data_IF_889556540754
#
_entry.id   IF_889556540754
#
_cell.length_a   1.000
_cell.length_b   1.000
_cell.length_c   1.000
_cell.angle_alpha   90.00
_cell.angle_beta   90.00
_cell.angle_gamma   90.00
#
_symmetry.space_group_name_H-M   'P 1'
#
loop_
_entity.id
_entity.type
_entity.pdbx_description
1 polymer ?
#
# COMPACT_ATOMS: atom_id res chain seq x y z
N UNK A 1 -17.03 -42.57 -15.33
CA UNK A 1 -15.99 -43.40 -15.06
C UNK A 1 -14.67 -43.31 -14.38
N UNK A 2 -15.36 -44.60 -12.96
CA UNK A 2 -14.28 -44.16 -12.29
C UNK A 2 -13.45 -45.50 -12.41
N UNK A 3 -11.87 -45.08 -12.22
CA UNK A 3 -10.93 -45.94 -12.56
C UNK A 3 -9.87 -46.30 -10.80
N UNK A 4 -9.93 -47.11 -10.27
CA UNK A 4 -9.02 -47.23 -8.92
C UNK A 4 -7.90 -47.97 -9.48
N UNK A 5 -6.51 -47.36 -8.53
CA UNK A 5 -5.24 -48.21 -9.04
C UNK A 5 -5.37 -49.44 -7.91
N UNK A 6 -5.15 -50.95 -8.68
CA UNK A 6 -5.17 -52.17 -7.58
C UNK A 6 -3.91 -51.75 -6.76
N UNK A 7 -4.14 -52.08 -5.60
CA UNK A 7 -2.61 -52.75 -4.69
C UNK A 7 -2.54 -54.08 -4.99
N UNK A 8 -1.28 -54.65 -5.61
CA UNK A 8 -0.25 -55.72 -5.59
C UNK A 8 0.17 -56.03 -4.06
N UNK A 9 -0.46 -57.53 -3.69
CA UNK A 9 0.54 -57.71 -2.27
C UNK A 9 1.81 -58.51 -2.62
N UNK A 10 2.76 -57.91 -1.66
CA UNK A 10 3.92 -58.72 -0.99
C UNK A 10 3.97 -60.27 -1.10
N UNK A 11 5.00 -60.82 -1.46
CA UNK A 11 5.18 -62.23 -0.86
C UNK A 11 5.79 -62.39 0.27
N UNK A 12 5.37 -63.18 1.41
CA UNK A 12 6.42 -63.15 2.64
C UNK A 12 7.40 -64.76 2.25
N UNK A 13 8.61 -64.45 2.69
CA UNK A 13 9.61 -65.68 2.73
C UNK A 13 9.76 -65.94 3.78
N UNK A 14 9.40 -67.15 4.05
CA UNK A 14 9.34 -67.72 4.98
C UNK A 14 11.15 -68.61 5.02
N UNK A 15 12.08 -68.36 6.37
CA UNK A 15 12.75 -69.25 6.51
C UNK A 15 12.67 -70.27 7.16
N UNK A 16 13.32 -71.18 7.08
CA UNK A 16 13.89 -72.33 7.97
C UNK A 16 15.04 -72.15 8.77
N UNK A 17 14.99 -72.50 9.94
CA UNK A 17 16.47 -72.46 10.78
C UNK A 17 16.85 -73.78 10.84
N UNK A 18 17.92 -74.39 10.38
CA UNK A 18 18.45 -75.87 10.41
C UNK A 18 19.47 -75.18 11.95
N UNK A 19 18.81 -76.28 13.03
CA UNK A 19 19.96 -76.15 14.15
C UNK A 19 20.86 -78.01 14.12
N UNK A 20 22.03 -77.40 14.12
CA UNK A 20 23.29 -77.61 14.72
C UNK A 20 24.02 -77.51 15.96
N UNK A 21 24.23 -78.64 17.12
CA UNK A 21 25.14 -77.84 17.91
C UNK A 21 26.11 -77.93 17.82
N UNK A 22 27.12 -76.77 18.21
CA UNK A 22 28.41 -76.53 18.19
C UNK A 22 29.03 -76.43 19.47
N UNK A 23 29.80 -77.55 20.31
CA UNK A 23 30.61 -77.81 21.39
C UNK A 23 31.21 -76.16 21.98
N UNK A 24 31.17 -75.63 23.15
CA UNK A 24 31.10 -74.59 23.84
C UNK A 24 32.79 -74.64 24.20
N UNK A 25 33.81 -73.73 24.40
CA UNK A 25 35.42 -73.68 24.47
C UNK A 25 35.02 -72.77 25.54
N UNK A 26 35.39 -73.29 26.98
CA UNK A 26 35.39 -72.85 28.44
C UNK A 26 36.16 -71.37 28.40
N UNK A 27 35.74 -70.56 28.40
CA UNK A 27 36.24 -68.79 28.37
C UNK A 27 36.49 -69.15 29.99
N UNK A 28 37.73 -68.72 29.78
CA UNK A 28 38.60 -68.23 31.57
C UNK A 28 37.52 -66.90 31.78
N UNK A 29 37.22 -66.60 32.97
CA UNK A 29 36.04 -65.81 33.57
C UNK A 29 37.36 -64.65 33.78
N UNK A 30 37.31 -63.85 32.79
CA UNK A 30 38.29 -62.32 33.10
C UNK A 30 37.14 -61.59 34.07
N UNK A 31 37.58 -61.47 35.29
CA UNK A 31 36.84 -60.15 36.22
C UNK A 31 36.53 -59.33 35.77
N UNK A 32 35.36 -58.54 35.96
CA UNK A 32 35.10 -57.39 34.86
C UNK A 32 35.81 -55.96 35.78
N UNK A 33 36.63 -55.68 35.44
CA UNK A 33 37.30 -54.39 35.54
C UNK A 33 36.15 -53.65 35.85
N UNK A 34 36.09 -52.98 37.48
CA UNK A 34 34.91 -51.74 37.65
C UNK A 34 35.07 -50.97 36.74
N UNK A 35 33.52 -50.35 35.96
CA UNK A 35 33.74 -49.16 35.13
C UNK A 35 34.25 -48.18 35.72
N UNK A 36 35.22 -47.50 34.94
CA UNK A 36 35.78 -46.10 35.25
C UNK A 36 34.66 -45.06 35.30
N UNK A 37 34.98 -44.78 36.96
CA UNK A 37 33.88 -43.87 37.48
C UNK A 37 34.36 -42.54 36.31
N UNK A 38 33.04 -42.06 35.85
CA UNK A 38 33.32 -41.05 34.38
C UNK A 38 33.06 -39.41 35.75
N UNK A 39 33.84 -39.09 35.03
CA UNK A 39 34.00 -37.39 35.65
C UNK A 39 33.64 -36.48 34.11
N UNK A 40 32.45 -35.96 34.24
CA UNK A 40 32.64 -34.25 33.07
C UNK A 40 32.91 -33.35 34.17
N UNK A 41 33.60 -32.66 33.66
CA UNK A 41 33.66 -31.29 33.70
C UNK A 41 33.52 -30.51 32.08
N UNK A 42 33.56 -29.01 32.88
CA UNK A 42 32.90 -28.19 31.26
C UNK A 42 35.06 -27.55 31.34
N UNK A 43 34.86 -27.12 30.22
CA UNK A 43 36.54 -26.21 29.92
C UNK A 43 36.86 -24.96 30.75
N UNK A 44 37.85 -24.89 31.70
CA UNK A 44 37.89 -23.82 31.77
C UNK A 44 37.22 -23.81 34.08
N UNK A 45 36.30 -24.52 34.08
CA UNK A 45 35.96 -25.67 35.64
C UNK A 45 36.56 -26.14 36.08
N UNK A 46 36.98 -26.31 37.81
CA UNK A 46 37.44 -27.14 38.61
C UNK A 46 36.85 -28.17 39.17
N UNK A 47 36.59 -28.90 39.58
CA UNK A 47 35.94 -30.35 40.55
C UNK A 47 37.14 -31.01 41.38
N UNK A 48 36.87 -30.83 42.35
CA UNK A 48 37.54 -31.27 43.55
C UNK A 48 37.06 -33.21 43.78
N UNK A 49 37.56 -33.63 43.88
CA UNK A 49 38.00 -35.20 44.54
C UNK A 49 38.31 -35.56 45.87
N UNK A 50 37.63 -36.11 46.94
CA UNK A 50 38.12 -36.51 48.07
C UNK A 50 38.40 -37.73 48.44
N UNK A 51 39.30 -38.07 48.68
CA UNK A 51 39.84 -39.19 49.02
C UNK A 51 39.74 -40.06 50.59
N UNK A 52 39.77 -40.96 50.81
CA UNK A 52 39.49 -41.58 52.78
C UNK A 52 41.38 -41.61 52.88
N UNK A 53 42.05 -41.68 51.89
CA UNK A 53 43.31 -42.13 52.38
C UNK A 53 44.25 -41.21 51.60
N UNK A 54 45.61 -41.08 52.41
CA UNK A 54 46.41 -40.76 51.63
C UNK A 54 46.72 -40.94 50.08
N UNK A 55 46.77 -39.76 49.25
CA UNK A 55 47.53 -40.01 47.92
C UNK A 55 48.69 -40.78 47.78
N UNK A 56 49.15 -41.51 47.00
CA UNK A 56 50.69 -41.67 47.42
C UNK A 56 51.29 -41.75 45.47
N UNK A 57 50.60 -42.24 44.22
CA UNK A 57 51.04 -41.60 43.12
C UNK A 57 49.27 -41.19 42.50
N UNK A 58 49.70 -40.55 41.40
CA UNK A 58 48.56 -40.21 40.39
C UNK A 58 49.28 -40.40 39.22
N UNK A 59 48.86 -40.64 37.94
CA UNK A 59 48.65 -40.52 36.42
C UNK A 59 47.61 -39.62 35.30
N UNK A 60 47.83 -39.08 34.89
CA UNK A 60 47.25 -39.12 33.83
C UNK A 60 47.44 -39.47 32.84
N UNK A 61 47.07 -39.30 31.50
CA UNK A 61 46.69 -39.59 30.29
C UNK A 61 47.32 -38.84 29.51
N UNK A 62 46.44 -37.45 29.30
CA UNK A 62 46.49 -36.25 28.91
C UNK A 62 46.54 -35.48 29.46
N UNK A 63 47.28 -34.79 30.08
CA UNK A 63 47.76 -33.01 30.96
C UNK A 63 47.03 -32.12 29.88
N UNK A 64 47.05 -31.91 28.66
CA UNK A 64 46.60 -30.43 27.63
C UNK A 64 45.27 -30.99 27.82
N UNK A 65 44.77 -31.72 27.99
CA UNK A 65 42.85 -32.11 28.22
C UNK A 65 42.83 -31.31 29.30
N UNK A 66 43.69 -32.05 30.29
CA UNK A 66 42.77 -31.86 31.93
C UNK A 66 44.26 -31.89 32.95
N UNK A 67 44.13 -31.19 33.28
CA UNK A 67 45.39 -31.33 34.90
C UNK A 67 45.19 -31.32 36.33
N UNK A 68 45.95 -31.94 36.88
CA UNK A 68 45.51 -32.56 38.30
C UNK A 68 46.68 -31.74 39.11
N UNK A 69 45.73 -31.45 40.69
CA UNK A 69 46.61 -30.67 41.44
C UNK A 69 46.42 -31.48 42.65
N UNK A 70 47.14 -31.56 43.80
CA UNK A 70 47.01 -32.05 44.90
C UNK A 70 46.90 -30.93 46.05
N UNK A 71 45.28 -30.96 46.61
CA UNK A 71 45.17 -29.20 47.63
C UNK A 71 46.27 -29.94 48.62
N UNK A 72 46.57 -28.65 49.25
CA UNK A 72 47.12 -28.78 50.38
C UNK A 72 46.53 -29.30 51.58
N UNK A 73 47.43 -30.65 52.15
CA UNK A 73 46.30 -31.05 53.72
C UNK A 73 46.17 -30.14 54.55
N UNK A 74 45.18 -30.16 54.46
CA UNK A 74 44.60 -30.06 56.54
C UNK A 74 45.25 -30.32 57.18
N UNK A 75 46.24 -29.66 58.38
CA UNK A 75 46.52 -30.66 59.66
C UNK A 75 45.36 -31.22 60.00
N UNK A 76 45.71 -32.53 60.35
CA UNK A 76 44.72 -33.26 61.31
C UNK A 76 43.56 -34.27 60.19
N UNK A 77 43.72 -33.83 59.22
CA UNK A 77 42.27 -34.74 58.28
C UNK A 77 43.54 -35.79 57.58
N UNK A 78 43.14 -37.21 57.40
CA UNK A 78 43.71 -38.20 56.53
C UNK A 78 43.32 -37.96 55.09
N UNK A 79 42.26 -37.39 54.97
CA UNK A 79 41.69 -37.53 53.26
C UNK A 79 42.86 -36.60 52.72
N UNK A 80 43.02 -36.93 51.09
CA UNK A 80 43.45 -36.15 50.11
C UNK A 80 42.54 -35.70 49.17
N UNK A 81 42.66 -34.42 48.91
CA UNK A 81 42.05 -33.66 48.07
C UNK A 81 42.53 -33.57 46.51
N UNK A 82 42.01 -33.62 45.35
CA UNK A 82 42.47 -33.69 44.31
C UNK A 82 41.72 -32.68 43.54
N UNK A 83 42.10 -31.92 43.31
CA UNK A 83 41.49 -30.57 42.13
C UNK A 83 41.88 -31.00 40.54
N UNK A 84 40.75 -31.13 39.85
CA UNK A 84 40.85 -31.96 38.33
C UNK A 84 40.11 -30.34 37.74
N UNK A 85 41.25 -29.74 37.08
CA UNK A 85 40.77 -28.64 36.43
C UNK A 85 40.71 -28.97 34.42
N UNK A 86 39.60 -28.93 34.18
CA UNK A 86 39.26 -29.10 32.46
C UNK A 86 40.55 -27.76 32.18
N UNK A 87 40.85 -28.03 30.71
CA UNK A 87 41.84 -27.43 30.26
C UNK A 87 41.35 -27.08 29.00
N UNK A 88 41.25 -27.74 28.11
CA UNK A 88 40.96 -28.71 26.91
C UNK A 88 39.61 -29.40 26.95
N UNK A 89 38.94 -29.35 25.74
CA UNK A 89 37.92 -30.17 25.40
C UNK A 89 38.26 -31.98 24.91
N UNK A 90 38.25 -32.16 25.31
CA UNK A 90 38.45 -34.00 24.82
C UNK A 90 38.17 -34.99 26.11
N UNK A 91 38.87 -36.49 25.81
CA UNK A 91 38.50 -37.77 26.64
C UNK A 91 39.76 -38.22 27.56
N UNK A 92 40.13 -37.96 28.46
CA UNK A 92 41.77 -38.37 29.62
C UNK A 92 40.96 -39.31 30.51
N UNK A 93 42.04 -39.84 31.32
CA UNK A 93 41.57 -41.26 32.06
C UNK A 93 42.93 -40.75 33.47
N UNK A 94 42.22 -40.48 34.32
CA UNK A 94 43.06 -40.19 35.83
C UNK A 94 42.99 -41.64 36.51
N UNK A 95 44.14 -42.08 36.82
CA UNK A 95 44.79 -43.19 37.86
C UNK A 95 45.23 -42.31 39.31
N UNK A 96 44.72 -43.09 39.85
CA UNK A 96 44.73 -42.64 41.25
C UNK A 96 45.33 -43.93 42.37
N UNK A 97 46.66 -44.21 42.64
CA UNK A 97 46.89 -44.88 43.53
C UNK A 97 46.54 -44.47 45.47
N UNK A 98 46.16 -44.96 46.06
CA UNK A 98 45.91 -44.83 47.61
C UNK A 98 46.49 -45.40 48.18
N UNK A 99 47.88 -44.75 49.51
CA UNK A 99 48.31 -45.55 50.54
C UNK A 99 47.65 -46.48 50.98
N UNK A 100 48.25 -48.24 50.80
CA UNK A 100 47.95 -49.43 51.34
C UNK A 100 46.93 -49.89 50.56
N UNK A 101 46.77 -49.66 49.03
CA UNK A 101 45.99 -50.33 48.37
C UNK A 101 46.63 -50.61 47.38
N UNK A 102 46.54 -51.92 47.00
CA UNK A 102 47.35 -52.69 45.33
C UNK A 102 46.91 -52.09 44.26
N UNK A 103 45.69 -52.00 44.17
CA UNK A 103 44.84 -51.07 42.95
C UNK A 103 44.59 -49.87 42.55
N UNK A 104 45.04 -49.14 41.59
CA UNK A 104 44.35 -48.05 41.39
C UNK A 104 43.35 -47.64 40.94
N UNK A 105 42.57 -46.77 41.57
CA UNK A 105 41.18 -46.26 40.65
C UNK A 105 41.11 -45.76 39.69
N UNK A 106 40.70 -46.00 38.63
CA UNK A 106 40.45 -45.38 37.16
C UNK A 106 39.38 -44.20 36.92
N UNK A 107 39.54 -43.05 36.70
CA UNK A 107 38.51 -42.23 36.40
C UNK A 107 38.57 -41.85 34.64
N UNK A 108 37.86 -41.64 34.04
CA UNK A 108 37.43 -41.31 32.81
C UNK A 108 36.77 -40.10 32.93
N UNK A 109 37.84 -39.11 32.45
CA UNK A 109 37.65 -37.65 32.21
C UNK A 109 37.01 -37.38 31.20
N UNK A 110 35.69 -36.49 30.71
CA UNK A 110 35.23 -35.96 29.91
C UNK A 110 35.14 -34.35 29.80
N UNK A 111 36.01 -33.79 29.19
CA UNK A 111 36.14 -32.07 29.51
C UNK A 111 35.13 -31.68 28.03
N UNK A 112 34.23 -31.18 28.11
CA UNK A 112 33.10 -30.32 27.38
C UNK A 112 33.65 -29.11 27.13
N UNK A 113 33.17 -28.42 25.89
CA UNK A 113 33.56 -27.28 25.41
C UNK A 113 32.28 -26.11 26.43
N UNK A 114 32.25 -25.11 26.58
CA UNK A 114 31.23 -24.04 26.76
C UNK A 114 30.60 -24.18 25.73
N UNK A 115 29.35 -24.11 26.08
CA UNK A 115 28.41 -23.87 25.11
C UNK A 115 27.05 -23.03 24.91
N UNK A 116 27.23 -21.74 24.76
CA UNK A 116 26.70 -20.53 24.65
C UNK A 116 24.80 -21.38 23.56
N UNK A 117 24.37 -21.09 24.47
CA UNK A 117 22.68 -21.50 23.60
C UNK A 117 22.30 -19.99 23.38
N UNK A 118 21.96 -19.60 22.58
CA UNK A 118 20.73 -18.70 21.99
C UNK A 118 19.40 -19.31 21.75
N UNK A 119 18.29 -18.87 22.98
CA UNK A 119 16.85 -19.11 22.45
C UNK A 119 16.43 -17.84 22.70
N UNK A 120 15.12 -17.45 22.16
CA UNK A 120 14.14 -16.87 21.77
C UNK A 120 13.65 -16.64 20.17
N UNK A 121 12.81 -15.65 19.61
CA UNK A 121 13.02 -15.30 18.53
C UNK A 121 12.81 -13.80 18.37
N UNK A 122 13.57 -13.40 17.25
CA UNK A 122 13.99 -12.09 16.47
C UNK A 122 12.99 -12.13 15.19
N UNK A 123 12.99 -10.61 15.11
CA UNK A 123 12.26 -9.93 14.53
C UNK A 123 12.64 -9.82 12.99
N UNK A 124 14.13 -9.78 12.60
CA UNK A 124 14.51 -9.24 11.80
C UNK A 124 16.20 -10.38 11.51
N UNK A 125 16.60 -10.67 10.96
CA UNK A 125 17.81 -11.18 10.82
C UNK A 125 19.05 -10.00 10.90
N UNK A 126 19.24 -8.62 11.11
CA UNK A 126 20.02 -8.22 11.80
C UNK A 126 20.25 -7.83 13.08
N UNK A 127 18.62 -8.07 13.77
CA UNK A 127 18.70 -8.72 15.48
C UNK A 127 19.10 -9.43 15.42
N UNK A 128 19.00 -10.81 14.97
CA UNK A 128 19.32 -12.03 15.33
C UNK A 128 20.75 -12.39 15.55
N UNK A 129 21.61 -11.53 14.13
CA UNK A 129 22.64 -11.88 14.07
C UNK A 129 23.54 -11.00 14.74
N UNK A 130 22.97 -9.65 15.51
CA UNK A 130 23.30 -8.71 16.57
C UNK A 130 23.09 -9.63 18.08
N UNK A 131 22.51 -10.38 18.49
CA UNK A 131 22.11 -11.67 19.54
C UNK A 131 23.04 -12.59 19.03
N UNK A 132 23.30 -12.87 18.32
CA UNK A 132 24.40 -14.09 18.05
C UNK A 132 25.80 -13.51 18.18
N UNK A 133 26.31 -13.00 17.70
CA UNK A 133 27.15 -11.70 17.91
C UNK A 133 27.24 -11.77 19.86
N UNK A 134 26.55 -10.73 20.44
CA UNK A 134 26.35 -10.67 22.04
C UNK A 134 26.65 -12.01 22.47
N UNK A 135 25.66 -13.21 22.46
CA UNK A 135 25.83 -14.39 23.08
C UNK A 135 27.51 -14.95 22.71
N UNK A 136 27.80 -15.03 21.71
CA UNK A 136 29.48 -14.90 21.85
C UNK A 136 30.18 -14.20 22.23
N UNK A 137 30.01 -13.12 21.94
CA UNK A 137 30.99 -12.23 22.97
C UNK A 137 30.88 -12.04 24.77
N UNK A 138 30.14 -12.98 25.05
CA UNK A 138 29.82 -13.38 26.18
C UNK A 138 30.68 -14.46 26.84
N UNK A 139 31.23 -15.14 26.24
CA UNK A 139 32.13 -16.31 26.03
C UNK A 139 33.37 -15.95 25.50
N UNK A 140 34.79 -15.43 25.96
CA UNK A 140 35.60 -14.97 25.38
C UNK A 140 36.65 -16.52 24.56
N UNK A 141 36.31 -17.34 25.53
CA UNK A 141 37.11 -18.66 25.25
C UNK A 141 36.22 -19.61 23.89
N UNK A 142 36.29 -19.19 22.80
CA UNK A 142 35.71 -20.18 21.88
C UNK A 142 34.98 -21.23 22.02
N UNK A 143 33.67 -20.45 22.86
CA UNK A 143 32.63 -21.35 23.05
C UNK A 143 31.81 -21.98 21.66
N UNK A 144 31.47 -23.03 21.35
CA UNK A 144 30.10 -23.51 20.55
C UNK A 144 28.50 -22.66 20.97
N UNK A 145 28.30 -22.30 19.59
CA UNK A 145 27.06 -21.52 20.01
C UNK A 145 26.10 -22.92 19.27
N UNK A 146 25.17 -22.89 20.26
CA UNK A 146 24.23 -23.80 20.00
C UNK A 146 22.71 -22.75 19.46
N UNK A 147 22.65 -22.43 18.21
CA UNK A 147 21.46 -21.86 17.87
C UNK A 147 20.11 -22.74 17.80
N UNK A 148 19.23 -22.27 18.61
CA UNK A 148 17.77 -22.06 19.15
C UNK A 148 16.67 -21.48 18.74
N UNK A 149 16.94 -20.47 18.34
CA UNK A 149 16.08 -19.53 18.29
C UNK A 149 15.59 -19.09 16.59
N UNK A 150 14.54 -19.19 17.17
CA UNK A 150 13.88 -18.97 15.69
C UNK A 150 13.28 -17.38 14.74
N UNK A 151 13.68 -17.38 13.86
CA UNK A 151 14.04 -16.00 13.06
C UNK A 151 12.69 -15.35 12.58
N UNK A 152 11.81 -15.18 12.98
CA UNK A 152 9.82 -14.14 12.71
C UNK A 152 10.35 -13.29 11.93
N UNK A 153 10.76 -13.44 10.34
CA UNK A 153 10.22 -12.04 9.49
C UNK A 153 8.88 -11.80 9.77
N UNK A 154 8.63 -10.45 10.33
CA UNK A 154 7.36 -10.20 10.07
C UNK A 154 7.96 -8.87 9.04
N UNK A 155 7.20 -9.31 8.04
CA UNK A 155 6.79 -8.92 6.29
C UNK A 155 6.11 -7.91 6.54
N UNK A 156 6.89 -6.83 6.74
CA UNK A 156 5.78 -5.03 6.89
C UNK A 156 5.44 -5.05 5.34
N UNK A 157 4.49 -5.26 4.70
CA UNK A 157 3.56 -5.12 3.38
C UNK A 157 2.59 -4.27 4.04
N UNK A 158 2.53 -3.30 3.39
CA UNK A 158 1.78 -1.99 3.61
C UNK A 158 1.06 -1.03 2.26
N UNK A 159 -0.52 -1.10 2.75
CA UNK A 159 -1.05 -1.33 1.35
C UNK A 159 -1.47 0.34 1.77
N UNK A 160 -1.51 1.35 0.64
CA UNK A 160 -1.79 2.89 0.60
C UNK A 160 -2.91 2.76 -0.28
N UNK A 161 -4.04 3.38 0.30
CA UNK A 161 -5.51 3.82 -0.34
C UNK A 161 -5.11 5.02 -0.41
N UNK A 162 -5.17 5.74 -1.65
CA UNK A 162 -5.14 7.41 -1.98
C UNK A 162 -6.99 7.72 -2.69
N UNK A 163 -7.16 8.69 -2.01
CA UNK A 163 -8.38 9.52 -2.64
C UNK A 163 -8.52 10.76 -3.38
N UNK A 164 -8.67 10.97 -4.34
CA UNK A 164 -8.54 12.14 -4.99
C UNK A 164 -9.57 12.45 -4.81
N UNK A 165 -10.18 13.58 -4.78
CA UNK A 165 -11.97 14.08 -5.00
C UNK A 165 -11.35 15.44 -5.54
N UNK A 166 -12.19 15.96 -6.54
CA UNK A 166 -12.30 17.15 -6.96
C UNK A 166 -13.79 17.05 -7.18
N UNK A 167 -14.60 18.29 -6.97
CA UNK A 167 -16.02 18.65 -6.39
C UNK A 167 -15.51 20.01 -7.75
N UNK A 168 -16.63 19.87 -8.59
CA UNK A 168 -17.15 21.47 -9.28
C UNK A 168 -18.21 21.88 -9.05
N UNK A 169 -18.45 23.22 -9.10
CA UNK A 169 -19.84 23.75 -8.73
C UNK A 169 -19.48 25.10 -9.77
N UNK A 170 -20.31 25.46 -10.86
CA UNK A 170 -20.99 26.56 -11.85
C UNK A 170 -22.02 26.66 -11.19
N UNK A 171 -22.35 28.18 -11.25
CA UNK A 171 -23.51 28.97 -11.37
C UNK A 171 -23.76 29.62 -12.18
N UNK A 172 -24.47 29.71 -12.87
CA UNK A 172 -24.67 30.64 -14.45
C UNK A 172 -26.22 31.53 -14.06
N UNK A 173 -26.31 32.92 -14.02
CA UNK A 173 -27.52 33.39 -14.09
C UNK A 173 -27.14 34.46 -14.94
N UNK A 174 -28.36 34.41 -16.24
CA UNK A 174 -28.48 35.41 -17.11
C UNK A 174 -29.67 35.95 -17.44
N UNK A 175 -30.13 37.30 -17.20
CA UNK A 175 -31.54 38.12 -18.02
C UNK A 175 -31.18 39.30 -18.18
N UNK A 176 -32.09 39.05 -19.34
CA UNK A 176 -31.76 40.61 -20.34
C UNK A 176 -33.46 40.17 -21.45
N UNK A 177 -33.64 41.95 -21.73
CA UNK A 177 -34.86 42.29 -22.27
C UNK A 177 -34.87 42.82 -23.00
N UNK A 178 -35.51 42.45 -24.38
CA UNK A 178 -35.98 43.13 -25.62
C UNK A 178 -37.22 44.12 -25.70
N UNK A 179 -37.77 45.31 -25.89
CA UNK A 179 -38.53 45.93 -26.07
C UNK A 179 -38.54 46.64 -27.46
N UNK A 180 -39.48 46.32 -27.78
CA UNK A 180 -39.68 47.22 -29.57
C UNK A 180 -40.73 47.90 -29.88
N UNK A 181 -41.33 48.80 -30.66
CA UNK A 181 -42.30 48.66 -31.37
C UNK A 181 -42.73 48.00 -32.32
N UNK A 182 -44.04 47.18 -32.59
CA UNK A 182 -43.80 46.53 -33.95
C UNK A 182 -44.41 47.04 -35.02
N UNK A 183 -44.74 48.47 -34.35
CA UNK A 183 -45.44 49.51 -35.88
C UNK A 183 -45.06 50.63 -35.51
N UNK A 184 -44.93 51.57 -36.57
CA UNK A 184 -44.50 53.21 -36.20
C UNK A 184 -45.86 53.53 -35.87
N UNK A 185 -45.77 54.20 -35.07
CA UNK A 185 -47.09 55.06 -35.17
C UNK A 185 -47.83 56.13 -36.06
N UNK A 186 -48.67 56.56 -35.67
CA UNK A 186 -49.39 57.51 -36.46
C UNK A 186 -48.98 58.71 -36.79
N UNK A 187 -47.72 59.18 -36.50
CA UNK A 187 -46.37 60.43 -36.50
C UNK A 187 -45.06 59.60 -37.23
N UNK A 188 -45.54 58.55 -37.46
CA UNK A 188 -44.20 57.39 -37.86
C UNK A 188 -43.18 57.05 -37.14
N UNK A 189 -43.30 57.22 -35.58
CA UNK A 189 -42.04 57.22 -34.10
C UNK A 189 -42.63 55.49 -34.33
N UNK A 190 -40.82 55.01 -34.50
CA UNK A 190 -40.81 53.51 -33.64
C UNK A 190 -39.67 53.37 -32.49
N UNK A 191 -39.84 53.09 -31.92
CA UNK A 191 -38.75 52.58 -30.79
C UNK A 191 -38.14 51.08 -30.93
N UNK A 192 -36.63 50.82 -29.97
CA UNK A 192 -36.79 50.01 -29.82
C UNK A 192 -35.62 49.80 -28.53
N UNK A 193 -35.27 48.85 -27.59
CA UNK A 193 -33.93 48.72 -26.73
C UNK A 193 -33.96 47.65 -27.11
N UNK A 194 -32.62 47.32 -27.09
CA UNK A 194 -32.02 45.54 -27.67
C UNK A 194 -31.19 45.15 -26.76
N UNK A 195 -30.44 44.50 -26.31
CA UNK A 195 -29.48 43.68 -25.57
C UNK A 195 -28.46 43.86 -26.44
N UNK A 196 -26.92 43.95 -25.81
CA UNK A 196 -25.79 44.10 -26.95
C UNK A 196 -25.99 42.90 -27.46
N UNK A 197 -25.91 42.62 -28.98
CA UNK A 197 -25.70 41.50 -29.69
C UNK A 197 -27.15 41.19 -30.63
N UNK A 198 -28.55 41.52 -29.78
CA UNK A 198 -29.20 40.81 -30.39
C UNK A 198 -29.77 41.88 -31.24
N UNK A 199 -29.74 43.06 -31.90
CA UNK A 199 -30.35 43.52 -32.90
C UNK A 199 -29.30 43.69 -34.07
N UNK A 200 -30.02 42.65 -34.91
CA UNK A 200 -29.21 42.36 -36.27
C UNK A 200 -29.65 43.74 -37.60
N UNK A 201 -30.48 43.74 -38.02
CA UNK A 201 -31.32 45.20 -39.01
C UNK A 201 -32.20 45.44 -38.74
N UNK A 202 -32.41 46.48 -38.83
CA UNK A 202 -33.69 47.07 -38.86
C UNK A 202 -34.56 47.79 -40.70
N UNK A 203 -35.37 47.14 -41.07
CA UNK A 203 -35.61 47.67 -42.50
C UNK A 203 -36.58 48.35 -42.74
N UNK A 204 -37.15 49.27 -42.78
CA UNK A 204 -37.83 50.46 -43.91
C UNK A 204 -38.88 49.45 -44.81
N UNK A 205 -39.89 49.03 -44.90
CA UNK A 205 -40.89 48.71 -45.87
C UNK A 205 -41.29 49.92 -46.67
N UNK A 206 -41.20 49.52 -47.66
CA UNK A 206 -42.08 50.29 -48.56
C UNK A 206 -43.56 51.27 -48.24
N UNK A 207 -44.53 50.13 -47.82
CA UNK A 207 -45.51 50.54 -46.99
C UNK A 207 -45.58 51.15 -45.45
N UNK A 208 -44.17 51.55 -45.09
CA UNK A 208 -44.35 52.85 -43.49
C UNK A 208 -44.34 51.25 -42.24
N UNK A 209 -44.18 50.31 -42.42
CA UNK A 209 -43.61 49.51 -41.60
C UNK A 209 -42.60 49.00 -41.14
N UNK A 210 -41.91 49.03 -40.24
CA UNK A 210 -40.81 48.57 -39.79
C UNK A 210 -40.27 46.88 -39.39
N UNK A 211 -39.82 46.82 -40.11
CA UNK A 211 -39.76 45.33 -39.96
C UNK A 211 -38.28 45.14 -39.23
N UNK A 212 -37.74 44.75 -38.16
CA UNK A 212 -36.87 44.63 -36.71
C UNK A 212 -35.78 42.71 -37.30
N UNK A 213 -35.15 42.84 -37.58
CA UNK A 213 -34.43 41.34 -37.74
C UNK A 213 -33.53 41.44 -36.04
N UNK A 214 -34.01 40.98 -35.03
CA UNK A 214 -33.52 40.51 -33.81
C UNK A 214 -33.36 39.16 -33.21
N UNK A 215 -31.98 38.82 -32.83
CA UNK A 215 -31.78 37.89 -31.93
C UNK A 215 -32.89 37.46 -30.60
N UNK A 216 -32.87 36.78 -29.91
CA UNK A 216 -33.64 36.91 -28.77
C UNK A 216 -32.41 37.27 -27.84
N UNK A 217 -32.89 38.39 -26.59
CA UNK A 217 -31.72 38.67 -25.82
C UNK A 217 -31.07 38.08 -24.91
N UNK A 218 -31.00 36.26 -25.10
CA UNK A 218 -29.66 35.88 -24.70
C UNK A 218 -29.92 34.23 -25.71
N UNK A 219 -29.03 33.91 -26.16
CA UNK A 219 -29.26 32.68 -27.33
C UNK A 219 -29.82 31.53 -26.94
N UNK A 220 -28.90 31.24 -25.66
CA UNK A 220 -29.24 29.70 -24.96
C UNK A 220 -29.46 30.14 -23.91
N UNK A 221 -31.04 30.97 -23.56
CA UNK A 221 -32.15 30.86 -22.36
C UNK A 221 -33.18 30.63 -22.95
N UNK A 222 -34.28 30.21 -21.91
CA UNK A 222 -35.57 30.41 -22.15
C UNK A 222 -35.94 31.81 -22.87
N UNK A 223 -36.76 32.57 -23.39
CA UNK A 223 -37.38 33.43 -23.80
C UNK A 223 -38.55 32.94 -24.11
N UNK A 224 -39.13 34.49 -23.05
CA UNK A 224 -40.44 34.69 -23.20
C UNK A 224 -41.19 35.93 -24.21
N UNK A 225 -41.71 35.84 -25.57
CA UNK A 225 -42.46 36.83 -26.41
C UNK A 225 -43.37 37.20 -25.81
N UNK A 226 -43.99 38.30 -25.79
CA UNK A 226 -44.97 38.97 -25.41
C UNK A 226 -45.17 40.07 -26.66
N UNK A 227 -46.59 39.82 -27.38
CA UNK A 227 -47.07 40.77 -28.40
C UNK A 227 -47.98 41.82 -27.56
N UNK A 228 -47.97 42.67 -27.81
CA UNK A 228 -48.95 43.50 -27.80
C UNK A 228 -49.40 44.36 -28.92
N UNK A 229 -50.60 43.73 -29.55
CA UNK A 229 -50.99 43.99 -30.95
C UNK A 229 -51.77 45.45 -31.27
N UNK A 230 -52.47 45.83 -30.19
CA UNK A 230 -53.10 46.81 -30.14
C UNK A 230 -51.98 48.42 -29.86
N UNK A 231 -51.37 47.85 -28.43
CA UNK A 231 -50.29 49.00 -28.42
C UNK A 231 -48.71 49.02 -29.39
N UNK A 232 -48.85 48.10 -30.37
CA UNK A 232 -47.83 47.85 -31.57
C UNK A 232 -46.45 47.77 -30.55
N UNK A 233 -46.31 47.30 -29.48
CA UNK A 233 -45.18 46.92 -28.66
C UNK A 233 -45.28 45.33 -28.50
N UNK A 234 -43.85 44.88 -28.74
CA UNK A 234 -43.15 43.43 -28.68
C UNK A 234 -41.90 43.58 -27.48
N UNK A 235 -42.57 42.32 -26.34
CA UNK A 235 -41.37 42.66 -25.72
C UNK A 235 -40.51 40.89 -25.28
N UNK A 236 -39.66 40.85 -25.32
CA UNK A 236 -38.85 39.66 -25.57
C UNK A 236 -37.90 39.20 -24.15
N UNK A 237 -38.05 38.19 -23.30
CA UNK A 237 -37.37 38.75 -22.26
C UNK A 237 -36.69 37.03 -22.19
N UNK A 238 -35.67 37.00 -21.84
CA UNK A 238 -34.57 36.35 -21.60
C UNK A 238 -34.39 35.94 -20.36
N UNK A 239 -34.47 34.24 -19.91
CA UNK A 239 -33.91 34.42 -18.66
C UNK A 239 -33.22 33.16 -18.43
N UNK A 240 -32.01 33.11 -17.71
CA UNK A 240 -31.03 31.10 -17.53
C UNK A 240 -30.84 31.46 -16.41
N UNK A 241 -30.91 30.39 -16.09
CA UNK A 241 -30.72 29.61 -14.58
C UNK A 241 -29.87 28.49 -14.99
N UNK A 242 -28.50 28.08 -14.53
CA UNK A 242 -27.88 26.46 -14.67
C UNK A 242 -27.09 26.69 -13.67
N UNK A 243 -27.14 25.56 -12.92
CA UNK A 243 -26.73 25.20 -11.90
C UNK A 243 -25.81 23.58 -12.18
N UNK A 244 -24.06 23.39 -12.68
CA UNK A 244 -23.78 22.91 -12.78
C UNK A 244 -23.19 22.08 -11.50
N UNK A 245 -23.26 20.66 -11.93
CA UNK A 245 -22.69 19.96 -10.21
C UNK A 245 -21.62 19.00 -11.50
N UNK A 246 -20.19 18.81 -10.71
CA UNK A 246 -19.66 17.88 -11.34
C UNK A 246 -18.80 17.38 -9.92
N UNK A 247 -18.34 15.97 -9.50
CA UNK A 247 -17.78 15.36 -9.07
C UNK A 247 -17.10 14.43 -9.47
N UNK A 248 -15.82 14.69 -9.30
CA UNK A 248 -14.58 13.09 -9.22
C UNK A 248 -14.44 12.54 -8.82
N UNK A 249 -13.79 10.86 -8.74
CA UNK A 249 -13.33 10.84 -7.55
C UNK A 249 -12.55 9.64 -8.14
N UNK A 250 -11.23 9.23 -7.83
CA UNK A 250 -10.37 8.80 -8.24
C UNK A 250 -9.70 7.78 -6.76
N UNK A 251 -9.37 6.88 -6.71
CA UNK A 251 -8.95 5.63 -5.33
C UNK A 251 -8.36 4.86 -6.02
N UNK A 252 -7.02 5.09 -5.97
CA UNK A 252 -5.90 3.86 -6.36
C UNK A 252 -5.62 3.28 -5.28
N UNK A 253 -5.56 2.28 -5.09
CA UNK A 253 -4.92 0.97 -4.19
C UNK A 253 -3.33 0.90 -4.47
N UNK A 254 -2.55 0.41 -3.81
CA UNK A 254 -1.45 -0.09 -3.99
C UNK A 254 -0.76 -0.35 -2.86
N UNK A 255 0.40 -2.20 -3.13
CA UNK A 255 0.25 -2.61 -2.33
C UNK A 255 1.84 -2.90 -2.59
N UNK A 256 2.71 -2.67 -1.28
CA UNK A 256 4.23 -2.11 -1.48
C UNK A 256 5.18 -2.74 0.06
N UNK A 257 6.40 -3.60 -0.18
CA UNK A 257 6.93 -4.36 0.95
C UNK A 257 7.82 -2.46 1.75
N UNK A 258 7.79 -2.75 2.88
CA UNK A 258 8.49 -1.49 3.82
C UNK A 258 9.89 -1.27 3.22
N UNK A 259 9.97 -0.21 2.49
CA UNK A 259 11.09 0.47 2.18
C UNK A 259 11.49 -0.11 0.64
N UNK A 260 10.40 -0.10 -0.09
CA UNK A 260 10.55 -0.71 -1.63
C UNK A 260 9.13 0.35 -2.07
N UNK A 261 9.75 1.08 -3.65
CA UNK A 261 9.11 1.72 -4.35
C UNK A 261 8.38 0.68 -5.04
N UNK A 262 7.33 1.16 -5.13
CA UNK A 262 5.97 0.24 -5.99
C UNK A 262 5.45 2.08 -7.17
N UNK A 263 5.10 1.59 -8.22
CA UNK A 263 4.53 2.49 -8.88
C UNK A 263 3.05 1.68 -9.90
N UNK A 264 2.19 1.97 -9.83
CA UNK A 264 0.68 1.94 -10.63
C UNK A 264 0.28 3.11 -11.18
N UNK A 265 0.12 2.68 -12.64
CA UNK A 265 -0.46 3.37 -13.50
C UNK A 265 -1.95 2.53 -14.54
N UNK A 266 -3.34 3.20 -14.36
CA UNK A 266 -4.17 2.81 -15.00
C UNK A 266 -5.10 4.06 -15.96
N UNK A 267 -4.98 3.74 -17.20
CA UNK A 267 -5.14 5.12 -17.98
C UNK A 267 -4.62 4.82 -19.49
N UNK A 268 -4.07 5.71 -20.10
CA UNK A 268 -3.90 5.28 -21.86
C UNK A 268 -2.80 6.07 -22.17
N UNK A 269 -2.44 6.38 -23.63
CA UNK A 269 -1.69 7.24 -24.09
C UNK A 269 -2.26 7.77 -25.19
N UNK A 270 -1.92 9.29 -25.21
CA UNK A 270 -2.37 10.35 -26.20
C UNK A 270 -1.19 10.23 -26.87
N UNK A 271 -1.30 9.96 -28.51
CA UNK A 271 -0.79 10.71 -29.20
C UNK A 271 -0.97 11.64 -30.12
N UNK A 272 0.48 12.51 -29.69
CA UNK A 272 0.86 13.60 -30.39
C UNK A 272 1.89 13.81 -31.41
N UNK A 273 1.09 14.07 -32.45
CA UNK A 273 1.72 14.54 -33.60
C UNK A 273 2.52 16.05 -33.69
N UNK A 274 4.02 15.48 -34.28
CA UNK A 274 5.23 16.56 -33.45
C UNK A 274 5.72 16.47 -34.80
N UNK A 275 5.76 17.91 -35.35
CA UNK A 275 6.57 18.50 -36.54
C UNK A 275 7.92 18.05 -36.43
N UNK A 276 8.38 16.93 -37.64
CA UNK A 276 9.66 17.27 -37.51
C UNK A 276 10.41 17.44 -38.60
N UNK A 277 10.91 19.07 -39.12
CA UNK A 277 11.34 19.46 -40.23
C UNK A 277 11.13 18.62 -41.51
N UNK A 278 11.44 19.33 -42.56
CA UNK A 278 11.26 18.85 -43.74
C UNK A 278 9.19 17.75 -44.52
N UNK A 279 8.59 18.31 -43.78
CA UNK A 279 7.23 17.82 -43.60
C UNK A 279 7.09 16.29 -43.39
N UNK A 280 7.70 16.09 -42.48
CA UNK A 280 7.82 14.97 -41.61
C UNK A 280 7.39 15.26 -40.50
N UNK A 281 5.73 13.99 -39.90
CA UNK A 281 5.41 14.25 -38.80
C UNK A 281 5.35 12.77 -37.82
N UNK A 282 6.38 12.81 -36.82
CA UNK A 282 6.40 11.72 -35.70
C UNK A 282 5.26 11.78 -35.05
N UNK A 283 5.15 10.94 -34.06
CA UNK A 283 4.13 10.59 -32.89
C UNK A 283 4.88 10.36 -32.17
N UNK A 284 4.54 11.73 -30.38
CA UNK A 284 4.78 11.42 -29.34
C UNK A 284 3.91 11.06 -28.91
N UNK A 285 3.62 9.61 -27.43
CA UNK A 285 2.80 9.08 -27.03
C UNK A 285 3.11 9.64 -25.51
N UNK A 286 2.02 10.26 -25.49
CA UNK A 286 1.76 11.11 -23.69
C UNK A 286 0.55 10.48 -22.57
N UNK A 287 1.24 9.86 -21.67
CA UNK A 287 0.40 8.67 -21.02
C UNK A 287 -0.48 9.53 -20.06
N UNK A 288 -1.58 9.44 -19.97
CA UNK A 288 -2.47 9.38 -19.25
C UNK A 288 -3.29 9.19 -18.30
N UNK A 289 -4.25 9.33 -16.86
CA UNK A 289 -5.16 8.40 -16.63
C UNK A 289 -5.04 8.80 -14.83
N UNK A 290 -4.83 7.90 -13.69
CA UNK A 290 -4.86 7.52 -12.86
C UNK A 290 -3.33 7.17 -12.24
N UNK A 291 -1.97 7.55 -11.60
CA UNK A 291 -1.19 6.93 -11.08
C UNK A 291 -0.80 7.05 -9.99
N UNK A 292 -0.42 6.09 -9.47
CA UNK A 292 0.10 6.66 -7.89
C UNK A 292 1.32 5.96 -7.84
N UNK A 293 2.71 6.46 -7.31
CA UNK A 293 4.05 5.70 -6.84
C UNK A 293 3.72 6.08 -5.59
N UNK A 294 4.15 5.53 -4.79
CA UNK A 294 4.82 5.18 -3.37
C UNK A 294 5.99 4.54 -2.49
N UNK A 295 6.47 4.87 -1.33
CA UNK A 295 7.67 4.08 -0.88
C UNK A 295 7.52 4.11 0.43
N UNK A 296 6.96 3.32 1.13
CA UNK A 296 6.12 3.07 2.48
C UNK A 296 7.92 2.63 3.38
N UNK A 297 7.98 2.89 4.59
CA UNK A 297 8.44 2.66 5.32
C UNK A 297 8.86 2.22 7.16
N UNK A 298 8.08 1.44 7.49
CA UNK A 298 7.62 1.33 8.81
C UNK A 298 8.57 0.97 9.64
N UNK A 299 8.39 2.19 10.71
CA UNK A 299 8.91 2.74 11.69
C UNK A 299 8.99 2.16 12.48
N UNK A 300 8.34 1.33 12.78
CA UNK A 300 8.20 0.66 14.37
C UNK A 300 6.19 -0.20 14.66
N UNK A 301 5.76 -0.36 15.81
CA UNK A 301 5.09 -1.51 15.10
C UNK A 301 3.58 -1.05 14.69
N UNK A 302 3.40 0.24 15.01
CA UNK A 302 1.89 1.36 14.08
C UNK A 302 2.63 2.61 13.52
N UNK A 303 3.95 2.78 13.04
CA UNK A 303 4.34 4.48 12.76
C UNK A 303 4.77 3.91 11.16
N UNK A 304 4.07 4.22 10.42
CA UNK A 304 4.56 4.60 8.88
C UNK A 304 5.19 5.85 8.16
N UNK A 305 5.92 5.92 7.35
CA UNK A 305 6.98 6.76 6.86
C UNK A 305 6.31 6.58 5.44
N UNK A 306 5.71 7.44 4.88
CA UNK A 306 4.87 7.17 3.69
C UNK A 306 5.11 8.33 2.45
N UNK A 307 6.23 7.74 1.67
CA UNK A 307 6.37 9.14 0.46
C UNK A 307 5.66 8.50 -0.33
N UNK A 308 4.88 9.90 -0.84
CA UNK A 308 3.38 9.20 -2.30
C UNK A 308 3.78 10.07 -3.09
N UNK A 309 3.37 10.18 -4.29
CA UNK A 309 3.10 10.91 -5.13
C UNK A 309 2.14 10.36 -6.15
N UNK A 310 0.67 10.50 -6.04
CA UNK A 310 -0.31 10.68 -6.59
C UNK A 310 -0.70 11.26 -7.96
N UNK A 311 -1.23 11.09 -8.87
CA UNK A 311 -1.00 12.04 -10.20
C UNK A 311 -2.61 11.24 -10.88
N UNK A 312 -3.50 12.24 -11.05
CA UNK A 312 -4.23 12.18 -11.99
C UNK A 312 -4.78 13.14 -12.89
N UNK A 313 -4.60 12.48 -13.89
CA UNK A 313 -4.72 13.31 -15.74
C UNK A 313 -5.85 12.54 -16.26
N UNK A 314 -6.57 13.87 -16.86
CA UNK A 314 -8.06 13.34 -17.67
C UNK A 314 -7.77 14.28 -18.89
N UNK A 315 -8.43 13.81 -19.99
CA UNK A 315 -8.40 14.68 -21.42
C UNK A 315 -9.01 15.69 -21.41
N UNK A 316 -9.03 16.84 -21.66
CA UNK A 316 -9.96 17.80 -21.67
C UNK A 316 -10.31 18.68 -23.18
N UNK A 317 -11.66 18.21 -23.93
CA UNK A 317 -11.22 18.56 -25.17
C UNK A 317 -12.09 19.85 -25.45
N UNK A 318 -12.70 20.18 -24.26
CA UNK A 318 -12.86 21.90 -24.58
C UNK A 318 -12.09 22.65 -24.91
N UNK A 319 -10.71 22.96 -24.51
CA UNK A 319 -9.31 22.98 -24.82
C UNK A 319 -8.89 22.55 -25.71
N UNK A 320 -9.09 21.78 -26.65
CA UNK A 320 -8.44 20.82 -27.72
C UNK A 320 -7.58 22.15 -28.95
N UNK A 321 -6.86 21.76 -29.06
CA UNK A 321 -5.98 22.57 -30.26
C UNK A 321 -6.04 21.46 -31.26
N UNK A 322 -6.36 22.67 -32.64
CA UNK A 322 -7.04 21.70 -33.95
C UNK A 322 -5.45 22.07 -34.65
N UNK A 323 -4.61 20.44 -34.73
CA UNK A 323 -3.16 20.48 -35.40
C UNK A 323 -3.64 19.45 -36.89
N UNK A 324 -3.11 20.56 -38.05
CA UNK A 324 -3.43 20.00 -39.06
C UNK A 324 -4.66 19.14 -39.34
N UNK A 325 -5.89 19.51 -39.05
CA UNK A 325 -7.39 19.43 -39.08
C UNK A 325 -7.62 18.09 -38.06
N UNK A 326 -6.66 17.79 -37.02
CA UNK A 326 -6.99 17.05 -36.38
C UNK A 326 -6.92 17.28 -34.64
N UNK A 327 -8.12 17.48 -33.40
CA UNK A 327 -8.31 17.78 -32.42
C UNK A 327 -7.32 17.30 -31.96
N UNK A 328 -6.74 17.94 -31.02
CA UNK A 328 -6.15 16.76 -29.96
C UNK A 328 -6.27 17.85 -28.54
N UNK A 329 -6.65 17.44 -27.73
CA UNK A 329 -7.17 17.51 -26.63
C UNK A 329 -5.91 18.07 -25.60
N UNK A 330 -6.18 18.80 -24.59
CA UNK A 330 -5.62 18.90 -23.83
C UNK A 330 -5.48 18.42 -22.57
N UNK A 331 -4.17 17.80 -21.48
CA UNK A 331 -4.43 16.96 -20.47
C UNK A 331 -4.37 17.78 -19.55
N UNK A 332 -5.51 17.53 -18.15
CA UNK A 332 -5.40 18.63 -17.15
C UNK A 332 -4.88 17.52 -16.03
N UNK A 333 -4.17 18.18 -15.22
CA UNK A 333 -3.06 17.07 -14.72
C UNK A 333 -3.18 17.58 -12.96
N UNK A 334 -3.69 16.57 -12.08
CA UNK A 334 -3.45 16.84 -10.49
C UNK A 334 -2.67 15.99 -10.03
N UNK A 335 -1.27 16.61 -9.74
CA UNK A 335 -0.48 15.76 -8.79
C UNK A 335 -0.17 16.38 -7.69
N UNK A 336 0.65 15.84 -6.56
CA UNK A 336 1.14 16.06 -5.61
C UNK A 336 2.59 15.11 -5.42
N UNK A 337 3.28 15.28 -4.36
CA UNK A 337 4.74 14.65 -4.13
C UNK A 337 5.27 15.00 -2.55
N UNK A 338 4.52 14.43 -1.59
CA UNK A 338 5.46 14.60 -0.70
C UNK A 338 5.77 13.35 0.27
N UNK A 339 5.88 13.31 1.44
CA UNK A 339 6.57 13.00 2.26
C UNK A 339 5.45 12.97 3.84
N UNK A 340 4.97 12.14 4.37
CA UNK A 340 4.17 11.74 5.42
C UNK A 340 4.40 11.11 6.58
N UNK A 341 4.09 10.78 7.63
CA UNK A 341 4.30 10.35 8.53
C UNK A 341 3.04 9.90 9.53
N UNK A 342 2.05 8.45 9.21
CA UNK A 342 1.11 8.18 9.90
C UNK A 342 0.92 6.62 10.32
N UNK A 343 0.15 7.05 11.80
CA UNK A 343 -0.27 5.34 11.86
C UNK A 343 -1.06 4.47 11.08
N UNK A 344 -1.03 3.46 11.10
CA UNK A 344 -1.86 2.20 10.50
C UNK A 344 -3.47 2.26 10.61
N UNK A 345 -3.98 2.64 9.46
CA UNK A 345 -5.51 2.82 9.47
C UNK A 345 -5.53 4.53 9.35
N UNK A 346 -4.66 5.38 9.61
CA UNK A 346 -4.81 6.58 9.51
C UNK A 346 -5.09 7.49 8.70
N UNK A 347 -6.02 8.54 8.29
CA UNK A 347 -6.04 9.20 7.29
C UNK A 347 -5.50 10.88 7.29
N UNK A 348 -4.41 10.76 6.22
CA UNK A 348 -4.42 12.34 6.14
C UNK A 348 -4.44 13.14 5.11
N UNK A 349 -4.55 14.18 4.75
CA UNK A 349 -5.29 15.46 3.76
C UNK A 349 -3.60 16.02 3.23
N UNK A 350 -2.98 15.28 2.09
CA UNK A 350 -1.69 15.76 1.68
C UNK A 350 -1.66 16.69 0.65
N UNK A 351 -2.48 17.00 0.40
CA UNK A 351 -3.23 18.37 -0.42
C UNK A 351 -4.70 18.32 -1.07
N UNK A 352 -4.21 19.86 -1.30
CA UNK A 352 -5.99 20.11 -1.60
C UNK A 352 -6.03 21.78 -2.53
N UNK A 353 -6.96 22.31 -3.17
CA UNK A 353 -7.10 23.39 -3.98
C UNK A 353 -8.67 24.24 -3.24
N UNK A 354 -8.62 24.98 -3.43
CA UNK A 354 -9.49 25.29 -3.71
C UNK A 354 -9.64 27.04 -3.99
N UNK A 355 -10.38 26.58 -5.34
CA UNK A 355 -10.52 27.74 -6.07
C UNK A 355 -11.73 28.66 -6.09
N UNK A 356 -12.13 29.98 -6.78
CA UNK A 356 -13.34 30.16 -6.92
C UNK A 356 -13.51 31.34 -7.99
N UNK A 357 -14.00 31.76 -8.48
CA UNK A 357 -13.95 32.65 -9.82
C UNK A 357 -15.42 33.04 -9.93
N UNK A 358 -15.49 34.24 -9.67
CA UNK A 358 -17.03 34.99 -9.54
C UNK A 358 -17.10 36.14 -10.80
N UNK A 359 -17.58 36.31 -11.87
CA UNK A 359 -17.61 37.82 -12.62
C UNK A 359 -19.46 37.93 -12.26
N UNK A 360 -19.78 38.88 -12.62
CA UNK A 360 -20.63 39.69 -12.50
C UNK A 360 -20.49 40.93 -13.57
N UNK A 361 -21.41 40.66 -15.01
CA UNK A 361 -21.58 41.70 -15.86
C UNK A 361 -22.68 42.54 -15.92
N UNK A 362 -22.85 43.63 -15.92
CA UNK A 362 -24.02 44.51 -16.09
C UNK A 362 -24.04 45.77 -17.24
N UNK A 363 -24.55 44.66 -18.18
CA UNK A 363 -24.37 46.04 -19.75
C UNK A 363 -25.53 46.85 -19.48
N UNK A 364 -25.84 47.92 -19.72
CA UNK A 364 -26.94 48.95 -19.55
C UNK A 364 -26.27 50.14 -20.18
N UNK A 365 -27.30 50.80 -20.42
CA UNK A 365 -28.26 51.89 -20.98
C UNK A 365 -27.53 52.84 -19.61
N UNK A 366 -26.83 54.69 -20.43
CA UNK A 366 -26.09 54.79 -19.16
C UNK A 366 -27.78 56.05 -19.06
N UNK A 367 -27.80 56.11 -17.88
CA UNK A 367 -28.54 56.89 -16.91
C UNK A 367 -30.00 55.86 -17.06
N UNK A 368 -30.60 55.32 -18.05
CA UNK A 368 -31.40 54.56 -18.15
C UNK A 368 -31.79 53.58 -17.36
N UNK A 369 -30.61 52.68 -17.21
CA UNK A 369 -30.29 51.37 -16.87
C UNK A 369 -30.26 51.67 -15.21
N UNK A 370 -29.87 52.84 -14.54
CA UNK A 370 -30.31 53.29 -13.80
C UNK A 370 -31.12 53.10 -12.70
N UNK A 371 -32.21 53.68 -13.16
CA UNK A 371 -33.62 54.28 -12.98
C UNK A 371 -34.09 52.59 -11.80
N UNK A 372 -34.59 53.16 -11.04
CA UNK A 372 -35.75 52.20 -9.92
C UNK A 372 -36.73 51.57 -10.72
N UNK A 373 -37.05 50.43 -10.69
CA UNK A 373 -37.53 49.48 -11.48
C UNK A 373 -37.79 49.41 -12.78
N UNK A 374 -37.42 50.74 -13.77
CA UNK A 374 -37.30 50.92 -15.02
C UNK A 374 -36.16 50.55 -15.70
N UNK A 375 -34.80 50.48 -14.44
CA UNK A 375 -33.89 50.28 -15.35
C UNK A 375 -33.24 48.87 -15.80
N UNK A 376 -34.23 47.98 -15.74
CA UNK A 376 -34.44 46.28 -15.27
C UNK A 376 -34.50 46.50 -17.06
N UNK A 377 -35.46 47.05 -17.95
CA UNK A 377 -36.03 47.28 -19.03
C UNK A 377 -34.67 47.74 -19.82
N UNK A 378 -33.67 48.67 -19.62
CA UNK A 378 -32.44 49.19 -19.89
C UNK A 378 -31.24 48.47 -19.47
N UNK A 379 -31.15 47.30 -19.31
CA UNK A 379 -29.49 46.51 -18.82
C UNK A 379 -29.56 44.87 -18.92
N UNK A 380 -28.81 44.26 -18.93
CA UNK A 380 -28.58 42.60 -19.02
C UNK A 380 -27.64 42.55 -17.77
N UNK A 381 -27.68 41.28 -17.22
CA UNK A 381 -27.15 41.27 -16.00
C UNK A 381 -26.51 39.65 -16.54
N UNK A 382 -25.23 39.44 -15.82
CA UNK A 382 -24.55 38.15 -16.34
C UNK A 382 -23.84 37.68 -14.72
N UNK A 383 -24.08 36.95 -14.47
CA UNK A 383 -23.49 36.30 -13.26
C UNK A 383 -23.10 34.64 -13.38
N UNK A 384 -21.96 34.48 -13.52
CA UNK A 384 -21.24 33.03 -13.42
C UNK A 384 -20.43 33.23 -12.39
N UNK A 385 -20.49 32.37 -11.35
CA UNK A 385 -19.59 31.43 -10.17
C UNK A 385 -19.19 30.20 -11.00
N UNK A 386 -17.90 29.97 -10.49
CA UNK A 386 -17.18 29.00 -10.94
C UNK A 386 -16.33 28.25 -9.54
N UNK A 387 -16.68 27.06 -8.72
CA UNK A 387 -15.80 27.03 -7.44
C UNK A 387 -15.33 25.63 -7.98
N UNK A 388 -14.12 25.57 -7.82
CA UNK A 388 -13.40 23.90 -7.84
C UNK A 388 -12.69 23.71 -6.40
N UNK A 389 -12.92 22.79 -6.02
CA UNK A 389 -12.56 22.12 -4.40
C UNK A 389 -11.67 21.10 -4.53
N UNK A 390 -10.66 20.71 -4.43
CA UNK A 390 -9.57 19.40 -4.56
C UNK A 390 -9.40 19.19 -3.49
N UNK A 391 -9.18 17.25 -2.69
CA UNK A 391 -8.68 17.19 -2.23
C UNK A 391 -7.94 15.67 -1.86
N UNK A 392 -6.68 15.76 -1.72
CA UNK A 392 -6.27 14.48 -1.56
C UNK A 392 -5.81 14.22 -0.11
N UNK A 393 -6.48 12.67 -0.01
CA UNK A 393 -6.67 11.78 1.33
C UNK A 393 -5.49 10.79 1.16
N UNK A 394 -4.67 10.41 1.82
CA UNK A 394 -3.72 9.15 2.07
C UNK A 394 -4.33 8.23 3.29
N UNK A 395 -4.22 6.80 3.08
CA UNK A 395 -4.58 6.45 4.20
C UNK A 395 -3.75 4.38 3.94
N UNK A 396 -2.54 4.89 4.70
CA UNK A 396 -1.73 3.40 4.96
C UNK A 396 -2.45 2.44 5.54
N UNK A 397 -2.33 1.22 5.72
CA UNK A 397 -2.50 -0.22 6.16
C UNK A 397 -1.98 -1.10 6.03
N UNK A 398 -1.41 -1.36 7.65
CA UNK A 398 -0.31 -2.85 7.63
C UNK A 398 -1.16 -4.10 7.25
N UNK A 399 -1.44 -4.81 6.02
CA UNK A 399 -1.85 -5.93 5.59
C UNK A 399 -1.06 -7.08 5.20
N UNK A 400 -1.60 -8.23 5.66
CA UNK A 400 -0.88 -9.50 5.24
C UNK A 400 -1.40 -10.27 4.17
N UNK A 401 -0.41 -11.19 3.49
CA UNK A 401 -1.08 -12.03 2.46
C UNK A 401 -2.06 -12.74 2.60
N UNK A 402 -3.43 -12.92 1.65
CA UNK A 402 -3.93 -14.09 1.72
C UNK A 402 -3.96 -15.35 1.80
N UNK A 403 -4.23 -16.17 2.84
CA UNK A 403 -3.83 -17.52 3.13
C UNK A 403 -3.77 -18.18 1.90
N UNK A 404 -3.27 -18.98 1.62
CA UNK A 404 -3.02 -20.37 0.60
C UNK A 404 -4.19 -21.11 0.56
N UNK A 405 -4.94 -21.07 -0.70
CA UNK A 405 -5.95 -22.21 -1.16
C UNK A 405 -7.49 -21.31 -0.55
N UNK A 406 -7.73 -19.54 0.13
CA UNK A 406 -8.52 -18.93 -0.04
C UNK A 406 -9.13 -18.79 -1.44
N UNK A 407 -10.48 -18.91 -1.57
CA UNK A 407 -11.29 -18.75 -2.46
C UNK A 407 -11.37 -17.09 -2.95
N UNK A 408 -10.90 -16.39 -3.74
CA UNK A 408 -10.48 -15.28 -4.42
C UNK A 408 -11.70 -14.72 -5.39
N UNK A 409 -12.96 -15.82 -5.56
CA UNK A 409 -13.56 -15.31 -6.18
C UNK A 409 -15.05 -14.29 -5.82
N UNK A 410 -14.81 -14.06 -4.27
CA UNK A 410 -15.72 -13.01 -4.09
C UNK A 410 -14.82 -11.31 -3.84
N UNK A 411 -14.02 -11.48 -4.10
CA UNK A 411 -13.48 -10.12 -4.22
C UNK A 411 -12.70 -9.82 -5.97
N UNK A 412 -13.12 -10.71 -6.78
CA UNK A 412 -12.77 -9.95 -8.05
C UNK A 412 -13.51 -8.94 -8.46
N UNK A 413 -13.59 -8.04 -9.15
CA UNK A 413 -14.76 -7.08 -10.05
C UNK A 413 -15.57 -8.22 -11.07
N UNK A 414 -16.43 -7.43 -10.80
CA UNK A 414 -17.90 -8.14 -11.52
C UNK A 414 -18.59 -9.79 -10.93
N UNK A 415 -17.93 -10.09 -9.48
CA UNK A 415 -18.40 -11.39 -9.31
C UNK A 415 -20.46 -11.43 -8.93
N UNK A 416 -20.62 -10.35 -8.84
CA UNK A 416 -21.95 -9.64 -8.24
C UNK A 416 -23.10 -9.10 -9.54
N UNK A 417 -22.39 -8.75 -10.27
CA UNK A 417 -23.17 -8.34 -11.70
C UNK A 417 -23.76 -9.53 -12.29
N UNK A 418 -25.16 -8.97 -12.16
CA UNK A 418 -25.94 -9.62 -12.56
C UNK A 418 -26.78 -8.89 -14.32
N UNK A 419 -26.49 -9.00 -15.32
CA UNK A 419 -26.66 -8.35 -16.77
C UNK A 419 -27.45 -9.25 -17.23
N UNK A 420 -28.42 -10.02 -16.56
CA UNK A 420 -29.77 -10.66 -17.48
C UNK A 420 -30.50 -10.25 -17.06
N UNK A 421 -30.97 -8.54 -16.40
CA UNK A 421 -32.36 -8.12 -16.63
C UNK A 421 -32.80 -8.36 -18.36
N UNK A 422 -34.03 -8.14 -18.45
CA UNK A 422 -34.40 -8.02 -19.57
C UNK A 422 -34.68 -6.95 -19.89
N UNK A 423 -34.33 -6.21 -21.34
CA UNK A 423 -34.20 -5.10 -21.88
C UNK A 423 -35.38 -3.89 -21.05
N UNK A 424 -36.77 -4.57 -21.44
CA UNK A 424 -38.07 -3.65 -20.89
C UNK A 424 -38.19 -2.96 -19.37
N UNK A 425 -37.22 -3.95 -18.40
CA UNK A 425 -37.28 -3.66 -17.08
C UNK A 425 -35.77 -2.07 -16.99
N UNK A 426 -34.97 -2.26 -17.57
CA UNK A 426 -34.38 -0.96 -17.84
C UNK A 426 -35.27 0.45 -18.42
N UNK A 427 -35.92 0.10 -19.49
CA UNK A 427 -37.19 1.30 -19.65
C UNK A 427 -37.60 1.58 -18.91
N UNK A 428 -38.38 0.39 -18.08
CA UNK A 428 -39.76 0.89 -16.87
C UNK A 428 -39.22 1.38 -15.88
N UNK A 429 -37.91 0.71 -15.20
CA UNK A 429 -37.52 0.89 -13.78
C UNK A 429 -36.52 2.02 -13.84
N UNK A 430 -35.84 2.31 -14.56
CA UNK A 430 -34.54 2.90 -14.76
C UNK A 430 -33.43 1.88 -14.30
N UNK A 431 -32.07 2.52 -15.08
CA UNK A 431 -30.95 1.52 -14.68
C UNK A 431 -30.49 2.04 -12.81
N UNK A 432 -31.29 1.51 -11.82
CA UNK A 432 -31.09 1.90 -10.48
C UNK A 432 -29.60 0.92 -10.69
N UNK A 433 -28.63 1.31 -10.49
CA UNK A 433 -27.06 0.03 -10.19
C UNK A 433 -28.04 -0.13 -8.54
N UNK A 434 -28.33 -1.55 -8.40
CA UNK A 434 -27.45 -2.30 -6.90
C UNK A 434 -26.96 -1.40 -6.42
N UNK A 435 -27.01 -1.18 -5.31
CA UNK A 435 -26.13 -0.93 -4.15
C UNK A 435 -24.77 -1.40 -3.86
N UNK A 436 -23.98 -1.73 -4.77
CA UNK A 436 -22.92 -2.56 -4.81
C UNK A 436 -21.89 -1.78 -3.70
N UNK A 437 -21.69 -2.61 -2.56
CA UNK A 437 -20.51 -2.22 -1.36
C UNK A 437 -19.18 -2.37 -2.68
N UNK A 438 -18.08 -1.49 -2.97
CA UNK A 438 -17.16 -0.97 -3.35
C UNK A 438 -16.11 -2.39 -3.18
N UNK A 439 -15.54 -3.78 -3.84
CA UNK A 439 -14.94 -4.68 -3.55
C UNK A 439 -13.73 -4.18 -3.15
N UNK A 440 -13.31 -3.93 -2.12
CA UNK A 440 -12.49 -3.53 -1.28
C UNK A 440 -11.33 -4.70 -1.32
N UNK A 441 -10.08 -4.22 -1.55
CA UNK A 441 -8.79 -5.18 -1.23
C UNK A 441 -8.57 -5.46 -0.14
N UNK A 442 -8.85 -5.19 0.99
CA UNK A 442 -9.05 -5.35 2.20
C UNK A 442 -9.93 -5.30 3.13
N UNK A 443 -10.47 -6.32 3.39
CA UNK A 443 -11.35 -6.05 5.31
C UNK A 443 -10.59 -6.66 6.11
#
# INVERSE_FOLDING_TARGET
MRLRPRRLPMPTVLAVALLAPAAAPTALALTPAADPARLVLTMGTQKELVFDGAVERIAIADEAVAGVTIARRTPGSPAARLVITGKAAGGTSLIVWEKGKAAGRTYAIEVQRRTAVLEGSSESLPEHRQARETALAAFPDKATLTDRSSVQVKSHTVQVDVKVVEFNRSVLKQAGLNIFSTRANSHGFSFGVFTPTSLKSTTYNTDGSLTTDANNPLSQAFNLLFNFGRAGIGLNVGFLEGNGLARVLAEPTLVALSGQSASFLSGGELPIPVPQGLGTTSIEYKPFGIGLTLTPTVLGDDRIALKVAPEASDLDYTNALSLNGVPVPAITTRRADTTVELGDGESFIIGGLVSRSTSSNADKVPLLGDLPVLGTFFKQNRYQMSEKELVIVVTPHLVRPIARGTDLSPYLPGANEQRDGPVWRSIFTGNVPGSTSLPGFSR
#
